data_IF_414177173786
#
_entry.id   IF_414177173786
#
_cell.length_a   1.000
_cell.length_b   1.000
_cell.length_c   1.000
_cell.angle_alpha   90.00
_cell.angle_beta   90.00
_cell.angle_gamma   90.00
#
_symmetry.space_group_name_H-M   'P 1'
#
loop_
_entity.id
_entity.type
_entity.pdbx_description
1 polymer ?
#
# COMPACT_ATOMS: atom_id res chain seq x y z
N UNK A 1 10.81 29.98 -1.04
CA UNK A 1 9.89 29.24 -1.25
C UNK A 1 10.42 28.59 -2.29
N UNK A 2 10.74 28.24 -3.38
CA UNK A 2 10.93 27.68 -4.69
C UNK A 2 12.44 26.37 -4.35
N UNK A 3 13.07 26.53 -3.31
CA UNK A 3 14.29 26.01 -2.83
C UNK A 3 14.09 24.44 -2.36
N UNK A 4 12.66 24.35 -1.85
CA UNK A 4 12.28 23.38 -1.02
C UNK A 4 11.50 22.11 -1.73
N UNK A 5 10.83 22.67 -2.53
CA UNK A 5 9.59 22.26 -3.59
C UNK A 5 10.89 21.44 -4.74
N UNK A 6 11.86 22.40 -5.07
CA UNK A 6 12.79 21.34 -6.16
C UNK A 6 13.72 20.73 -5.06
N UNK A 7 14.07 20.42 -4.21
CA UNK A 7 15.24 19.20 -3.49
C UNK A 7 13.66 18.46 -3.02
N UNK A 8 12.76 18.33 -2.46
CA UNK A 8 11.67 16.95 -2.20
C UNK A 8 11.52 16.47 -3.73
N UNK A 9 11.11 16.97 -5.26
CA UNK A 9 11.16 16.26 -5.96
C UNK A 9 12.80 15.73 -6.95
N UNK A 10 13.36 16.80 -6.75
CA UNK A 10 14.86 15.83 -7.00
C UNK A 10 15.14 14.80 -6.21
N UNK A 11 14.89 14.60 -4.75
CA UNK A 11 15.19 13.62 -3.60
C UNK A 11 14.07 12.25 -4.44
N UNK A 12 12.88 12.78 -4.82
CA UNK A 12 12.10 11.46 -5.19
C UNK A 12 12.29 11.14 -6.67
N UNK A 13 12.59 11.81 -7.18
CA UNK A 13 13.36 11.66 -9.12
C UNK A 13 14.68 10.72 -9.07
N UNK A 14 15.26 11.05 -7.99
CA UNK A 14 16.26 10.27 -7.67
C UNK A 14 15.97 8.73 -6.97
N UNK A 15 15.08 8.63 -6.44
CA UNK A 15 14.39 7.37 -5.35
C UNK A 15 13.97 7.04 -6.87
N UNK A 16 13.30 7.44 -7.64
CA UNK A 16 12.72 6.69 -8.68
C UNK A 16 13.29 6.31 -9.70
N UNK A 17 14.37 6.87 -10.36
CA UNK A 17 15.56 6.26 -11.24
C UNK A 17 16.24 5.18 -10.89
N UNK A 18 16.60 5.31 -8.92
CA UNK A 18 17.49 3.95 -8.85
C UNK A 18 16.03 2.87 -8.10
N UNK A 19 15.23 2.89 -7.41
CA UNK A 19 14.17 2.00 -7.65
C UNK A 19 13.31 0.86 -8.50
N UNK A 20 13.17 1.55 -9.79
CA UNK A 20 12.53 1.56 -11.02
C UNK A 20 13.57 0.17 -11.54
N UNK A 21 14.87 0.80 -11.55
CA UNK A 21 15.82 -0.53 -12.49
C UNK A 21 16.05 -1.91 -11.28
N UNK A 22 16.28 -0.93 -10.11
CA UNK A 22 16.72 -2.26 -8.96
C UNK A 22 14.96 -3.32 -8.89
N UNK A 23 14.11 -2.85 -8.95
CA UNK A 23 13.09 -3.83 -9.09
C UNK A 23 12.59 -4.57 -9.97
N UNK A 24 13.07 -3.88 -11.32
CA UNK A 24 12.88 -4.56 -12.57
C UNK A 24 14.16 -5.59 -12.63
N UNK A 25 15.12 -5.56 -12.22
CA UNK A 25 15.87 -6.29 -12.39
C UNK A 25 15.41 -7.81 -11.18
N UNK A 26 15.19 -7.49 -10.01
CA UNK A 26 14.59 -8.40 -8.51
C UNK A 26 13.35 -8.67 -9.64
N UNK A 27 12.64 -8.39 -9.61
CA UNK A 27 11.18 -8.66 -10.24
C UNK A 27 11.61 -9.63 -11.46
N UNK A 28 12.25 -9.58 -12.51
CA UNK A 28 12.59 -10.30 -13.44
C UNK A 28 13.66 -11.80 -12.96
N UNK A 29 14.47 -11.57 -12.29
CA UNK A 29 15.34 -12.63 -11.25
C UNK A 29 14.82 -13.48 -10.50
N UNK A 30 13.80 -12.97 -9.61
CA UNK A 30 12.63 -13.85 -9.01
C UNK A 30 11.60 -14.59 -9.75
N UNK A 31 10.98 -13.92 -11.06
CA UNK A 31 10.63 -14.57 -11.94
C UNK A 31 11.31 -15.78 -12.65
N UNK A 32 12.61 -15.56 -13.18
CA UNK A 32 13.43 -16.22 -13.77
C UNK A 32 13.92 -17.53 -12.98
N UNK A 33 13.90 -17.39 -11.56
CA UNK A 33 14.22 -18.37 -10.52
C UNK A 33 13.11 -19.43 -9.88
N UNK A 34 12.01 -18.93 -10.53
CA UNK A 34 10.52 -19.51 -10.15
C UNK A 34 10.10 -21.04 -11.27
N UNK A 35 10.35 -21.74 -9.96
CA UNK A 35 10.49 -23.24 -10.37
C UNK A 35 9.68 -23.72 -11.19
N UNK A 36 8.50 -22.76 -12.16
CA UNK A 36 7.81 -22.72 -13.09
C UNK A 36 8.22 -22.82 -14.69
N UNK A 37 7.93 -23.81 -15.54
CA UNK A 37 8.21 -23.73 -17.07
C UNK A 37 7.32 -23.08 -17.65
N UNK A 38 7.42 -21.81 -18.30
CA UNK A 38 6.36 -21.02 -19.16
C UNK A 38 5.63 -21.82 -20.00
N UNK A 39 6.70 -22.63 -20.54
CA UNK A 39 6.15 -24.18 -21.57
C UNK A 39 4.08 -24.22 -21.18
N UNK A 40 5.09 -25.22 -20.00
CA UNK A 40 4.38 -26.34 -19.26
C UNK A 40 2.82 -25.34 -18.79
N UNK A 41 3.35 -24.09 -18.40
CA UNK A 41 2.14 -22.92 -17.67
C UNK A 41 0.82 -22.74 -19.44
N UNK A 42 1.62 -22.39 -20.10
CA UNK A 42 0.99 -21.89 -21.72
C UNK A 42 0.07 -22.93 -22.01
N UNK A 43 0.82 -24.22 -22.31
CA UNK A 43 0.06 -25.26 -23.19
C UNK A 43 -0.73 -26.23 -21.56
N UNK A 44 -0.69 -26.12 -20.52
CA UNK A 44 -1.23 -26.60 -19.30
C UNK A 44 -1.72 -28.08 -19.40
N UNK A 45 -2.96 -28.64 -19.65
CA UNK A 45 -3.21 -30.28 -19.49
C UNK A 45 -2.69 -30.61 -20.99
N UNK A 46 -2.74 -30.01 -22.06
CA UNK A 46 -1.83 -30.43 -23.12
C UNK A 46 -0.56 -30.88 -23.22
N UNK A 47 0.34 -30.67 -22.31
CA UNK A 47 1.69 -30.70 -22.50
C UNK A 47 2.03 -32.18 -22.93
N UNK A 48 0.74 -33.47 -22.85
CA UNK A 48 1.25 -34.53 -23.06
C UNK A 48 0.92 -34.69 -24.80
N UNK A 49 0.25 -34.34 -25.37
CA UNK A 49 0.07 -34.09 -27.11
C UNK A 49 1.15 -32.99 -28.01
N UNK A 50 1.90 -32.42 -26.71
CA UNK A 50 2.89 -31.83 -27.52
C UNK A 50 4.28 -32.28 -27.93
N UNK A 51 4.75 -32.75 -29.06
CA UNK A 51 6.03 -33.52 -29.23
C UNK A 51 7.16 -32.44 -28.71
N UNK A 52 8.52 -33.50 -28.62
CA UNK A 52 9.61 -32.56 -28.04
C UNK A 52 10.36 -31.96 -29.21
N UNK A 53 9.44 -31.42 -30.23
CA UNK A 53 10.02 -30.62 -31.38
C UNK A 53 9.41 -29.33 -31.17
N UNK A 54 8.04 -29.50 -30.91
CA UNK A 54 7.02 -28.35 -31.02
C UNK A 54 7.28 -27.92 -29.58
N UNK A 55 7.83 -28.36 -28.43
CA UNK A 55 8.46 -27.70 -26.82
C UNK A 55 9.34 -26.78 -27.20
N UNK A 56 10.39 -27.67 -28.25
CA UNK A 56 11.85 -26.71 -28.65
C UNK A 56 11.52 -25.76 -29.39
N UNK A 57 10.78 -25.67 -30.62
CA UNK A 57 10.22 -24.41 -30.72
C UNK A 57 9.53 -23.10 -30.22
N UNK A 58 8.44 -23.69 -29.61
CA UNK A 58 7.88 -22.45 -28.44
C UNK A 58 9.47 -21.98 -27.65
N UNK A 59 10.08 -22.56 -27.11
CA UNK A 59 11.15 -22.42 -26.45
C UNK A 59 12.15 -21.30 -27.24
N UNK A 60 13.11 -21.63 -28.22
CA UNK A 60 13.42 -20.65 -29.03
C UNK A 60 12.41 -19.35 -29.33
N UNK A 61 11.42 -19.86 -30.04
CA UNK A 61 10.14 -18.70 -30.14
C UNK A 61 10.05 -17.40 -28.85
N UNK A 62 10.63 -18.07 -27.95
CA UNK A 62 10.07 -16.91 -26.46
C UNK A 62 11.99 -16.98 -26.41
N UNK A 63 12.60 -17.42 -26.65
CA UNK A 63 13.88 -16.99 -26.37
C UNK A 63 14.52 -17.71 -24.85
N UNK A 64 13.79 -18.83 -24.68
CA UNK A 64 13.89 -19.19 -23.06
C UNK A 64 15.43 -20.31 -23.38
N UNK A 65 16.03 -20.49 -24.47
CA UNK A 65 17.10 -21.10 -24.75
C UNK A 65 18.21 -20.28 -24.66
N UNK A 66 18.37 -18.70 -24.07
CA UNK A 66 19.04 -17.88 -24.39
C UNK A 66 19.49 -17.32 -22.67
N UNK A 67 20.55 -16.95 -22.50
CA UNK A 67 20.98 -16.72 -20.65
C UNK A 67 20.11 -15.78 -20.59
N UNK A 68 19.87 -16.04 -19.35
CA UNK A 68 18.94 -14.64 -18.34
C UNK A 68 19.48 -13.55 -18.96
N UNK A 69 20.76 -13.21 -18.71
CA UNK A 69 21.00 -11.84 -19.26
C UNK A 69 20.53 -11.39 -20.28
N UNK A 70 20.65 -12.12 -21.29
CA UNK A 70 20.29 -11.94 -22.68
C UNK A 70 18.61 -11.55 -22.40
N UNK A 71 17.84 -12.26 -21.66
CA UNK A 71 16.53 -12.06 -22.21
C UNK A 71 15.86 -10.92 -20.57
N UNK A 72 16.70 -10.69 -19.86
CA UNK A 72 16.65 -9.08 -19.37
C UNK A 72 16.35 -8.07 -20.31
N UNK A 73 17.98 -7.98 -21.21
CA UNK A 73 17.74 -6.87 -21.88
C UNK A 73 17.01 -6.78 -23.09
N UNK A 74 16.64 -8.01 -23.68
CA UNK A 74 15.50 -8.35 -24.80
C UNK A 74 14.41 -7.59 -24.11
N UNK A 75 13.53 -7.97 -22.91
CA UNK A 75 12.87 -7.37 -22.12
C UNK A 75 12.69 -6.15 -21.43
N UNK A 76 13.85 -5.74 -21.31
CA UNK A 76 13.76 -4.11 -20.85
C UNK A 76 14.02 -3.42 -22.55
N UNK A 77 14.77 -3.92 -23.68
CA UNK A 77 14.11 -3.18 -24.62
C UNK A 77 12.87 -3.18 -25.19
N UNK A 78 12.35 -3.81 -25.05
CA UNK A 78 10.80 -4.38 -25.35
C UNK A 78 10.17 -3.09 -24.27
N UNK A 79 10.30 -3.27 -23.09
CA UNK A 79 9.55 -2.17 -22.25
C UNK A 79 9.65 -0.88 -22.57
N UNK A 80 11.21 -0.47 -23.05
CA UNK A 80 11.34 1.28 -23.27
C UNK A 80 10.51 1.39 -24.39
N UNK A 81 10.14 0.31 -25.23
CA UNK A 81 9.29 1.01 -26.81
C UNK A 81 7.85 0.73 -25.84
N UNK A 82 7.79 0.42 -24.62
CA UNK A 82 6.00 0.58 -24.00
C UNK A 82 5.83 -0.72 -24.65
N UNK A 83 6.55 -1.78 -25.10
CA UNK A 83 5.84 -2.90 -25.35
C UNK A 83 6.21 -4.23 -23.88
N UNK A 84 5.24 -4.36 -23.40
CA UNK A 84 5.07 -5.05 -22.18
C UNK A 84 4.71 -6.80 -22.60
N UNK A 85 4.73 -7.47 -23.50
CA UNK A 85 4.18 -8.50 -24.09
C UNK A 85 2.89 -8.73 -23.71
N UNK A 86 2.62 -10.29 -24.21
CA UNK A 86 1.29 -10.39 -23.92
C UNK A 86 1.07 -11.13 -23.00
N UNK A 87 -0.66 -11.11 -22.66
CA UNK A 87 -0.39 -12.28 -21.14
C UNK A 87 -1.18 -13.47 -21.88
N UNK A 88 -0.36 -14.51 -21.42
CA UNK A 88 -0.92 -15.86 -21.60
C UNK A 88 -2.53 -16.46 -20.87
N UNK A 89 -2.64 -15.76 -19.52
CA UNK A 89 -4.11 -15.43 -18.56
C UNK A 89 -5.20 -14.90 -18.96
N UNK A 90 -5.08 -14.16 -20.35
CA UNK A 90 -5.92 -13.15 -20.61
C UNK A 90 -6.05 -13.14 -22.53
N UNK A 91 -5.18 -13.86 -22.39
CA UNK A 91 -4.84 -13.86 -24.72
C UNK A 91 -4.97 -12.94 -25.11
N UNK A 92 -4.56 -11.63 -24.13
CA UNK A 92 -4.42 -10.34 -24.92
C UNK A 92 -3.02 -9.11 -24.44
N UNK A 93 -2.69 -8.33 -25.33
CA UNK A 93 -1.19 -7.40 -24.86
C UNK A 93 -1.45 -7.51 -23.03
N UNK A 94 -0.94 -7.11 -22.58
CA UNK A 94 -0.14 -7.11 -21.17
C UNK A 94 -0.57 -5.10 -20.59
N UNK A 95 -0.17 -4.72 -21.88
CA UNK A 95 -0.66 -3.20 -21.28
C UNK A 95 -2.68 -2.83 -21.29
N UNK A 96 -3.41 -4.12 -22.42
CA UNK A 96 -4.56 -3.58 -22.47
C UNK A 96 -4.99 -4.06 -21.00
N UNK A 97 -4.79 -5.34 -20.81
CA UNK A 97 -5.15 -6.02 -19.41
C UNK A 97 -4.71 -4.74 -18.42
N UNK A 98 -3.38 -4.16 -18.21
CA UNK A 98 -3.66 -2.98 -17.29
C UNK A 98 -4.30 -1.94 -17.21
N UNK A 99 -4.80 -1.28 -18.56
CA UNK A 99 -5.44 -0.15 -18.78
C UNK A 99 -6.89 -0.67 -18.37
N UNK A 100 -7.16 -1.66 -18.15
CA UNK A 100 -8.80 -2.21 -18.38
C UNK A 100 -9.41 -2.41 -16.61
N UNK A 101 -7.80 -3.09 -16.02
CA UNK A 101 -8.16 -3.35 -14.33
C UNK A 101 -8.09 -2.28 -13.35
N UNK A 102 -7.11 -1.08 -13.81
CA UNK A 102 -6.40 -0.40 -13.17
C UNK A 102 -7.69 0.52 -12.88
N UNK A 103 -8.61 1.11 -13.69
CA UNK A 103 -9.78 1.64 -12.75
C UNK A 103 -10.45 1.32 -11.74
N UNK A 104 -10.55 -0.15 -12.07
CA UNK A 104 -11.27 -0.66 -10.71
C UNK A 104 -10.53 -1.08 -9.48
N UNK A 105 -9.36 -0.93 -9.67
CA UNK A 105 -8.55 -1.07 -8.42
C UNK A 105 -8.04 0.18 -7.35
N UNK A 106 -8.36 1.46 -8.75
CA UNK A 106 -7.80 2.68 -8.00
C UNK A 106 -9.30 3.65 -7.22
N UNK A 107 -10.45 2.90 -7.71
CA UNK A 107 -12.12 2.84 -7.25
C UNK A 107 -11.69 2.65 -5.91
N UNK A 108 -11.68 1.15 -6.22
CA UNK A 108 -11.55 0.37 -4.56
C UNK A 108 -10.60 1.06 -3.98
N UNK A 109 -9.41 1.37 -4.06
CA UNK A 109 -8.46 1.67 -2.99
C UNK A 109 -9.00 3.33 -2.43
N UNK A 110 -9.39 4.05 -3.64
CA UNK A 110 -9.59 5.44 -3.39
C UNK A 110 -10.99 5.40 -2.77
N UNK A 111 -11.85 4.89 -2.63
CA UNK A 111 -12.96 4.87 -1.70
C UNK A 111 -12.56 3.89 -0.27
N UNK A 112 -12.00 3.29 -0.68
CA UNK A 112 -11.41 2.80 1.29
C UNK A 112 -10.75 3.59 1.43
N UNK A 113 -9.81 4.46 1.42
CA UNK A 113 -8.56 5.10 1.63
C UNK A 113 -9.80 6.78 2.04
N UNK A 114 -10.65 7.02 1.37
CA UNK A 114 -11.44 7.96 1.73
C UNK A 114 -12.25 7.57 3.25
N UNK A 115 -12.98 6.82 2.92
CA UNK A 115 -13.97 6.04 4.57
C UNK A 115 -12.94 5.57 5.35
N UNK A 116 -11.78 5.07 4.71
CA UNK A 116 -11.06 4.55 6.12
C UNK A 116 -10.58 5.90 7.15
N UNK A 117 -10.46 7.36 6.36
CA UNK A 117 -9.81 8.87 6.79
C UNK A 117 -11.14 9.19 7.76
N UNK A 118 -12.47 9.45 7.14
CA UNK A 118 -13.36 9.96 7.73
C UNK A 118 -14.00 9.25 8.44
N UNK A 119 -14.22 7.93 8.62
CA UNK A 119 -15.05 6.94 9.65
C UNK A 119 -13.73 6.97 10.77
N UNK A 120 -12.64 6.50 10.38
CA UNK A 120 -11.40 6.38 11.68
C UNK A 120 -11.03 7.84 12.17
N UNK A 121 -10.95 8.83 11.47
CA UNK A 121 -10.83 10.66 11.93
C UNK A 121 -12.26 10.59 12.77
N UNK A 122 -13.27 10.60 12.56
CA UNK A 122 -14.37 10.74 13.41
C UNK A 122 -14.56 10.13 14.49
N UNK A 123 -14.47 8.60 14.61
CA UNK A 123 -14.33 7.75 15.95
C UNK A 123 -13.35 8.98 16.77
N UNK A 124 -12.58 8.51 16.32
CA UNK A 124 -10.76 8.97 16.90
C UNK A 124 -11.36 10.33 18.01
N UNK A 125 -12.10 11.29 17.10
CA UNK A 125 -12.36 12.67 17.81
C UNK A 125 -13.38 12.54 18.82
N UNK A 126 -14.22 11.41 18.32
CA UNK A 126 -15.34 10.86 19.32
C UNK A 126 -14.71 10.24 20.44
N UNK A 127 -14.04 9.15 20.33
CA UNK A 127 -13.39 8.59 21.43
C UNK A 127 -12.74 9.43 22.33
N UNK A 128 -12.00 10.58 21.66
CA UNK A 128 -11.22 11.72 22.90
C UNK A 128 -12.07 12.26 22.69
N UNK A 129 -13.29 12.97 22.75
CA UNK A 129 -13.83 14.14 23.42
C UNK A 129 -14.83 12.80 24.50
N UNK A 130 -15.13 11.88 24.39
CA UNK A 130 -15.84 10.70 25.49
C UNK A 130 -14.73 10.13 26.46
N UNK A 131 -13.36 10.67 26.68
CA UNK A 131 -12.18 10.07 27.52
C UNK A 131 -12.60 9.39 28.60
N UNK A 132 -12.44 8.70 28.96
CA UNK A 132 -12.60 8.00 30.02
C UNK A 132 -13.80 7.15 30.17
N UNK A 133 -14.93 7.51 29.56
CA UNK A 133 -16.11 7.20 29.48
C UNK A 133 -16.55 5.65 28.76
N UNK A 134 -17.57 5.01 28.75
CA UNK A 134 -17.92 4.04 27.91
C UNK A 134 -18.05 3.88 26.48
N UNK A 135 -18.03 5.36 25.49
CA UNK A 135 -18.08 5.08 24.23
C UNK A 135 -16.19 5.10 23.75
N UNK A 136 -15.25 5.99 24.67
CA UNK A 136 -14.11 5.76 24.39
C UNK A 136 -13.50 4.49 24.65
N UNK A 137 -13.90 3.42 25.36
CA UNK A 137 -13.44 2.38 25.98
C UNK A 137 -14.30 1.05 24.76
N UNK A 138 -14.96 1.37 24.49
CA UNK A 138 -15.39 0.60 22.87
C UNK A 138 -15.14 0.79 22.01
N UNK A 139 -15.31 2.26 21.26
CA UNK A 139 -14.50 2.45 19.93
C UNK A 139 -12.99 2.04 20.18
N UNK A 140 -12.31 2.17 21.54
CA UNK A 140 -10.74 1.82 21.40
C UNK A 140 -10.79 0.30 21.71
N UNK A 141 -11.47 -0.32 21.87
CA UNK A 141 -11.96 -1.78 21.98
C UNK A 141 -11.78 -2.03 20.68
N UNK A 142 -12.83 -1.65 19.81
CA UNK A 142 -12.78 -2.24 18.43
C UNK A 142 -12.04 -1.89 17.69
N UNK A 143 -10.96 -0.22 17.73
CA UNK A 143 -9.84 -0.05 17.04
C UNK A 143 -8.71 -1.12 17.53
N UNK A 144 -8.18 -1.92 18.71
CA UNK A 144 -7.59 -2.58 18.80
C UNK A 144 -7.83 -3.87 18.09
N UNK A 145 -9.02 -4.14 18.09
CA UNK A 145 -9.47 -5.80 17.54
C UNK A 145 -9.42 -5.71 15.93
N UNK A 146 -9.60 -4.83 15.72
CA UNK A 146 -9.61 -4.81 14.12
C UNK A 146 -8.01 -4.67 14.02
N UNK A 147 -7.19 -3.71 14.73
CA UNK A 147 -6.11 -3.49 13.98
C UNK A 147 -5.52 -5.38 14.23
N UNK A 148 -5.96 -5.95 14.94
CA UNK A 148 -4.92 -7.20 14.82
C UNK A 148 -5.63 -8.17 13.94
N UNK A 149 -6.77 -8.09 13.50
CA UNK A 149 -7.74 -9.29 12.99
C UNK A 149 -7.30 -9.21 11.60
N UNK A 150 -7.15 -10.22 10.71
CA UNK A 150 -6.95 -10.76 9.36
C UNK A 150 -7.49 -10.47 8.75
N UNK A 151 -7.02 -9.59 7.65
CA UNK A 151 -8.07 -8.81 6.48
C UNK A 151 -9.09 -9.70 5.97
N UNK A 152 -8.04 -11.09 5.80
CA UNK A 152 -9.35 -11.89 4.87
C UNK A 152 -10.64 -12.50 5.80
N UNK A 153 -10.34 -12.48 7.18
CA UNK A 153 -11.60 -12.78 8.26
C UNK A 153 -12.69 -11.78 7.90
N UNK A 154 -12.11 -10.94 8.00
CA UNK A 154 -13.10 -9.57 8.47
C UNK A 154 -13.94 -9.56 7.06
N UNK A 155 -13.20 -10.21 5.78
CA UNK A 155 -13.99 -9.92 4.76
C UNK A 155 -15.09 -11.17 4.15
N UNK A 156 -14.46 -12.59 4.74
CA UNK A 156 -15.44 -13.54 4.66
C UNK A 156 -16.52 -13.64 5.71
N UNK A 157 -16.48 -12.60 6.79
CA UNK A 157 -17.18 -12.67 8.02
C UNK A 157 -18.12 -11.44 7.50
N UNK A 158 -17.67 -10.67 6.77
CA UNK A 158 -18.90 -9.35 5.97
C UNK A 158 -19.91 -10.05 4.78
N UNK A 159 -18.91 -10.91 4.01
CA UNK A 159 -19.84 -11.94 2.95
C UNK A 159 -20.98 -12.65 4.10
N UNK A 160 -20.20 -13.53 5.29
CA UNK A 160 -21.16 -14.12 5.39
C UNK A 160 -22.74 -13.51 6.25
N UNK A 161 -22.28 -12.05 6.70
CA UNK A 161 -23.68 -11.56 7.35
C UNK A 161 -24.46 -10.71 5.90
N UNK A 162 -23.59 -10.06 5.84
CA UNK A 162 -24.32 -8.98 4.81
C UNK A 162 -24.87 -9.30 3.23
N UNK A 163 -24.20 -10.31 2.65
CA UNK A 163 -24.68 -11.05 1.32
C UNK A 163 -25.02 -12.30 1.64
N UNK A 164 -25.01 -13.45 2.54
CA UNK A 164 -25.70 -14.44 2.59
C UNK A 164 -26.97 -14.07 3.94
N UNK A 165 -26.97 -13.88 5.07
CA UNK A 165 -27.13 -13.73 6.30
C UNK A 165 -28.63 -13.12 5.96
N UNK A 166 -28.16 -11.21 5.44
CA UNK A 166 -28.77 -10.42 5.22
C UNK A 166 -29.44 -10.22 3.91
N UNK A 167 -28.54 -10.77 3.03
CA UNK A 167 -28.91 -10.34 1.30
C UNK A 167 -28.98 -9.09 1.32
N UNK A 168 -28.29 -8.08 2.06
CA UNK A 168 -28.60 -6.58 1.74
C UNK A 168 -27.60 -6.35 0.37
N UNK A 169 -26.53 -6.80 0.44
CA UNK A 169 -25.62 -6.58 -0.27
C UNK A 169 -24.89 -7.99 -1.07
N UNK A 170 -24.40 -7.82 -2.83
CA UNK A 170 -23.59 -8.86 -3.42
C UNK A 170 -22.55 -9.25 -2.69
N UNK A 171 -22.14 -10.71 -3.05
CA UNK A 171 -21.24 -11.54 -2.32
C UNK A 171 -19.71 -11.05 -3.15
N UNK A 172 -19.94 -10.98 -4.47
CA UNK A 172 -18.58 -10.92 -5.56
C UNK A 172 -19.04 -9.65 -6.61
N UNK A 173 -17.65 -9.91 -7.20
CA UNK A 173 -17.92 -9.34 -8.37
C UNK A 173 -18.64 -8.11 -8.59
N UNK A 174 -18.05 -6.75 -9.84
CA UNK A 174 -18.37 -5.78 -10.45
C UNK A 174 -19.78 -5.48 -10.67
N UNK A 175 -20.26 -6.27 -11.10
CA UNK A 175 -21.38 -6.42 -11.96
C UNK A 175 -22.69 -7.36 -11.41
N UNK A 176 -23.48 -7.18 -11.78
CA UNK A 176 -24.86 -8.72 -11.98
C UNK A 176 -24.38 -9.37 -12.53
N UNK A 177 -24.56 -10.93 -12.40
CA UNK A 177 -24.39 -11.95 -13.97
C UNK A 177 -25.57 -11.42 -14.98
N UNK A 178 -24.88 -11.38 -16.16
CA UNK A 178 -25.41 -11.13 -17.14
C UNK A 178 -25.71 -9.40 -17.63
N UNK A 179 -25.05 -8.91 -16.95
CA UNK A 179 -24.64 -7.15 -17.46
C UNK A 179 -23.89 -7.14 -17.92
N UNK A 180 -23.47 -6.64 -19.18
CA UNK A 180 -22.70 -5.95 -19.94
C UNK A 180 -22.04 -4.77 -19.03
N UNK A 181 -20.62 -3.98 -19.45
CA UNK A 181 -20.56 -2.85 -18.57
C UNK A 181 -21.08 -1.76 -19.63
N UNK A 182 -21.61 -2.26 -20.82
CA UNK A 182 -21.98 -0.84 -21.41
C UNK A 182 -23.62 -0.98 -21.34
N UNK A 183 -24.41 -1.87 -21.03
CA UNK A 183 -25.50 -2.08 -19.77
C UNK A 183 -25.80 -1.31 -18.49
N UNK A 184 -24.58 -1.39 -18.08
CA UNK A 184 -24.10 -1.41 -16.27
C UNK A 184 -24.82 0.23 -15.75
N UNK A 185 -25.68 0.31 -14.51
CA UNK A 185 -26.23 1.46 -14.57
C UNK A 185 -24.76 1.75 -12.71
N UNK A 186 -24.33 2.70 -13.08
CA UNK A 186 -23.49 2.89 -12.00
C UNK A 186 -24.24 2.41 -10.49
N UNK A 187 -25.12 2.86 -10.03
CA UNK A 187 -25.46 2.39 -8.91
C UNK A 187 -25.48 0.82 -8.29
N UNK A 188 -25.79 0.41 -9.99
CA UNK A 188 -24.87 -1.72 -9.65
C UNK A 188 -23.80 -1.46 -9.26
N UNK A 189 -22.76 -1.05 -10.04
CA UNK A 189 -20.95 -0.93 -9.78
C UNK A 189 -21.20 -0.36 -8.06
N UNK A 190 -21.69 0.68 -7.80
CA UNK A 190 -21.56 1.31 -6.49
C UNK A 190 -21.96 0.10 -5.45
N UNK A 191 -23.19 -0.59 -5.90
CA UNK A 191 -23.83 -1.77 -4.42
C UNK A 191 -22.66 -2.95 -4.75
N UNK A 192 -22.22 -3.25 -5.72
CA UNK A 192 -21.01 -4.67 -5.47
C UNK A 192 -19.77 -3.89 -5.07
N UNK A 193 -19.54 -2.78 -4.82
CA UNK A 193 -17.81 -1.82 -4.41
C UNK A 193 -18.54 -1.38 -3.04
N UNK A 194 -19.52 -1.72 -2.44
CA UNK A 194 -19.43 -1.23 -1.21
C UNK A 194 -19.05 -2.47 0.02
N UNK A 195 -18.92 -3.92 -0.52
CA UNK A 195 -18.26 -4.81 0.75
C UNK A 195 -16.66 -4.55 0.74
N UNK A 196 -16.34 -5.01 -0.74
CA UNK A 196 -15.04 -4.54 -0.80
C UNK A 196 -14.53 -3.15 0.06
N UNK A 197 -15.01 -1.85 -0.19
CA UNK A 197 -14.87 -0.88 0.48
C UNK A 197 -14.69 -0.71 1.66
N UNK A 198 -16.15 -1.49 2.32
CA UNK A 198 -16.05 -1.82 3.95
C UNK A 198 -14.76 -2.34 4.28
N UNK A 199 -14.25 -3.07 3.91
CA UNK A 199 -13.47 -4.36 4.28
C UNK A 199 -12.08 -3.42 4.27
N UNK A 200 -11.98 -3.12 2.87
CA UNK A 200 -10.66 -2.52 3.01
C UNK A 200 -10.21 -1.53 4.09
N UNK A 201 -11.48 -0.58 3.86
CA UNK A 201 -11.38 0.60 5.27
C UNK A 201 -11.36 0.69 6.22
N UNK A 202 -11.95 -0.50 6.95
CA UNK A 202 -12.16 -0.70 8.32
C UNK A 202 -10.46 -1.23 8.70
N UNK A 203 -10.06 -2.04 7.58
CA UNK A 203 -8.56 -2.44 8.54
C UNK A 203 -7.72 -1.34 8.55
N UNK A 204 -7.90 -0.12 7.89
CA UNK A 204 -6.58 1.23 7.78
C UNK A 204 -7.85 2.20 9.00
N UNK A 205 -8.71 2.03 9.34
CA UNK A 205 -9.72 2.70 10.29
C UNK A 205 -9.11 2.88 11.85
N UNK A 206 -8.78 1.39 12.47
CA UNK A 206 -7.75 0.73 13.42
C UNK A 206 -6.78 1.84 14.37
N UNK A 207 -5.59 2.08 13.47
CA UNK A 207 -4.51 2.61 13.44
C UNK A 207 -5.03 4.28 13.12
N UNK A 208 -5.94 4.84 13.12
CA UNK A 208 -5.84 5.61 12.59
C UNK A 208 -6.88 6.61 13.92
N UNK A 209 -8.41 5.29 14.61
CA UNK A 209 -8.75 6.35 15.49
C UNK A 209 -7.76 6.36 16.96
N UNK A 210 -6.75 5.47 17.13
CA UNK A 210 -6.12 5.23 17.89
C UNK A 210 -5.38 6.66 17.65
N UNK A 211 -4.82 6.82 16.55
CA UNK A 211 -3.95 8.56 16.81
C UNK A 211 -4.56 9.74 16.75
N UNK A 212 -5.69 9.78 15.72
CA UNK A 212 -6.41 10.67 16.39
C UNK A 212 -6.73 10.66 17.66
N UNK A 213 -7.12 9.81 18.33
CA UNK A 213 -7.33 10.36 20.12
C UNK A 213 -6.28 10.55 20.40
N UNK A 214 -4.94 9.61 20.46
CA UNK A 214 -4.22 10.58 21.12
C UNK A 214 -3.41 11.45 21.14
N UNK A 215 -3.31 12.22 19.76
CA UNK A 215 -3.50 13.47 19.04
C UNK A 215 -4.07 14.70 19.93
N UNK A 216 -5.35 14.21 20.14
CA UNK A 216 -6.88 15.23 20.52
C UNK A 216 -6.41 14.71 21.67
N UNK A 217 -6.36 14.02 22.86
CA UNK A 217 -5.96 14.12 23.88
C UNK A 217 -5.22 14.84 24.98
N UNK A 218 -3.75 14.91 24.17
CA UNK A 218 -2.62 15.62 23.93
C UNK A 218 -2.64 17.09 23.41
N UNK A 219 -3.36 17.58 22.94
CA UNK A 219 -4.21 18.99 22.82
C UNK A 219 -5.11 19.21 23.89
N UNK A 220 -5.86 18.34 24.51
CA UNK A 220 -6.91 18.80 25.71
C UNK A 220 -5.83 19.13 26.82
N UNK A 221 -4.98 18.49 27.43
CA UNK A 221 -4.13 18.20 28.26
C UNK A 221 -3.04 19.40 28.08
N UNK A 222 -2.90 19.71 26.57
CA UNK A 222 -1.48 20.57 26.95
C UNK A 222 -2.40 22.51 26.95
N UNK A 223 -1.62 23.24 27.06
CA UNK A 223 -1.22 24.73 27.49
C UNK A 223 -2.24 25.23 26.80
N UNK A 224 -2.28 25.10 25.49
CA UNK A 224 -3.33 25.59 24.59
C UNK A 224 -4.70 25.33 24.88
N UNK A 225 -4.96 24.33 25.16
CA UNK A 225 -6.29 24.35 25.94
C UNK A 225 -6.59 24.60 26.73
N UNK A 226 -5.63 24.78 28.03
CA UNK A 226 -5.64 25.31 29.27
C UNK A 226 -6.17 26.92 29.36
N UNK A 227 -5.32 27.70 28.32
CA UNK A 227 -5.63 28.68 28.16
C UNK A 227 -7.04 29.19 27.62
N UNK A 228 -7.86 28.32 26.77
CA UNK A 228 -8.52 28.38 25.90
C UNK A 228 -9.71 27.90 26.76
N UNK A 229 -9.33 27.44 27.69
CA UNK A 229 -10.61 27.18 28.95
C UNK A 229 -10.77 28.13 29.84
N UNK A 230 -9.38 28.71 30.16
CA UNK A 230 -9.73 30.32 30.91
C UNK A 230 -10.43 31.34 30.39
N UNK A 231 -10.60 31.50 28.85
CA UNK A 231 -11.51 32.69 28.30
C UNK A 231 -12.82 31.94 27.99
N UNK A 232 -13.21 30.74 28.78
CA UNK A 232 -14.48 29.95 29.00
C UNK A 232 -15.04 28.96 27.49
N UNK A 233 -14.23 28.42 26.72
CA UNK A 233 -14.65 27.88 26.13
C UNK A 233 -14.79 26.66 27.10
N UNK A 234 -16.24 25.54 26.21
CA UNK A 234 -15.86 24.52 27.00
C UNK A 234 -15.23 23.22 26.42
N UNK A 235 -15.01 22.23 27.30
CA UNK A 235 -14.43 21.27 26.44
C UNK A 235 -15.34 20.23 25.59
N UNK A 236 -16.26 20.42 24.98
CA UNK A 236 -16.90 19.92 24.08
C UNK A 236 -16.55 20.87 22.70
N UNK A 237 -16.71 22.40 22.64
CA UNK A 237 -15.99 22.98 22.00
C UNK A 237 -14.76 23.00 21.71
N UNK A 238 -14.09 23.06 22.58
CA UNK A 238 -12.44 22.66 22.45
C UNK A 238 -11.93 21.55 21.60
N UNK A 239 -12.80 20.07 22.00
CA UNK A 239 -12.53 18.90 21.27
C UNK A 239 -12.73 19.18 19.53
N UNK A 240 -13.93 19.39 19.36
CA UNK A 240 -14.83 19.56 18.30
C UNK A 240 -14.12 20.61 17.33
N UNK A 241 -13.74 21.71 17.57
CA UNK A 241 -13.20 22.80 16.90
C UNK A 241 -11.58 23.21 17.00
N UNK A 242 -10.42 23.51 17.64
CA UNK A 242 -9.35 23.55 17.70
C UNK A 242 -8.74 22.42 17.71
N UNK A 243 -9.25 21.57 18.92
CA UNK A 243 -8.23 20.44 19.38
C UNK A 243 -8.72 19.69 18.00
N UNK A 244 -9.83 19.62 17.39
CA UNK A 244 -10.20 18.44 16.01
C UNK A 244 -9.12 18.66 15.01
N UNK A 245 -8.96 19.70 14.83
CA UNK A 245 -8.34 20.27 13.75
C UNK A 245 -6.60 20.56 13.69
N UNK A 246 -6.36 20.18 14.91
CA UNK A 246 -4.75 20.34 15.38
C UNK A 246 -4.68 18.71 15.33
N UNK A 247 -5.55 17.92 15.52
CA UNK A 247 -5.48 16.33 15.28
C UNK A 247 -5.86 16.00 13.87
N UNK A 248 -6.42 16.18 13.30
CA UNK A 248 -6.80 16.13 11.80
C UNK A 248 -5.49 16.53 10.74
N UNK A 249 -4.80 17.70 10.88
CA UNK A 249 -3.46 18.03 10.63
C UNK A 249 -2.99 17.05 10.45
N UNK A 250 -2.66 16.23 11.52
CA UNK A 250 -1.77 15.24 11.93
C UNK A 250 -2.10 13.91 11.10
N UNK A 251 -3.50 13.25 11.55
CA UNK A 251 -3.61 12.46 11.03
C UNK A 251 -4.02 12.03 9.27
N UNK A 252 -3.83 13.67 8.68
CA UNK A 252 -3.78 13.37 7.43
C UNK A 252 -2.41 13.21 6.91
N UNK A 253 -1.32 13.59 7.93
CA UNK A 253 -0.01 13.27 7.49
C UNK A 253 0.44 11.52 7.27
N UNK A 254 -0.40 10.80 8.59
CA UNK A 254 -0.04 9.47 8.73
C UNK A 254 -0.92 8.82 7.95
N UNK A 255 -2.02 9.07 7.53
CA UNK A 255 -3.14 8.37 6.56
C UNK A 255 -2.13 8.31 5.27
N UNK A 256 -1.76 9.82 4.81
CA UNK A 256 -1.40 9.46 3.60
C UNK A 256 0.01 8.97 3.51
N UNK A 257 0.74 8.85 4.45
CA UNK A 257 2.09 7.72 4.32
C UNK A 257 1.98 6.66 4.24
N UNK A 258 0.43 5.82 4.57
CA UNK A 258 -0.03 4.35 4.65
C UNK A 258 -1.12 4.14 2.72
N UNK A 259 -0.36 4.67 2.00
CA UNK A 259 -0.88 4.79 0.65
C UNK A 259 -0.74 3.34 0.07
N UNK A 260 0.74 2.99 0.35
CA UNK A 260 1.79 2.07 -0.07
C UNK A 260 0.95 1.00 0.68
N UNK A 261 0.37 0.41 1.53
CA UNK A 261 -0.08 -0.29 2.28
C UNK A 261 -1.43 -0.79 1.97
N UNK A 262 -1.74 0.24 0.85
CA UNK A 262 -3.74 -0.32 0.64
C UNK A 262 -3.78 -1.39 -0.57
N UNK A 263 -2.44 -1.04 -1.33
CA UNK A 263 -1.83 -1.87 -2.44
C UNK A 263 -2.11 -3.76 -1.98
N UNK A 264 -1.16 -3.98 -0.83
CA UNK A 264 -1.29 -5.10 -0.60
C UNK A 264 -2.45 -5.72 -0.04
N UNK A 265 -3.42 -4.64 0.48
CA UNK A 265 -4.73 -4.93 1.46
C UNK A 265 -5.61 -5.06 -0.16
N UNK A 266 -5.74 -4.34 -0.97
CA UNK A 266 -6.65 -4.42 -2.26
C UNK A 266 -6.39 -5.58 -3.19
N UNK A 267 -5.60 -6.64 -3.05
CA UNK A 267 -5.14 -7.98 -3.53
C UNK A 267 -5.72 -9.09 -2.57
N UNK A 268 -5.94 -8.87 -1.54
CA UNK A 268 -6.81 -9.47 -0.71
C UNK A 268 -8.27 -9.16 -0.61
N UNK A 269 -8.49 -7.98 -1.32
CA UNK A 269 -9.82 -7.44 -1.16
C UNK A 269 -10.62 -7.95 -2.82
N UNK A 270 -10.10 -7.75 -3.69
CA UNK A 270 -10.18 -8.09 -4.90
C UNK A 270 -10.18 -9.28 -5.19
N UNK A 271 -9.47 -10.38 -4.81
CA UNK A 271 -9.43 -11.58 -4.66
C UNK A 271 -10.49 -12.30 -4.03
N UNK A 272 -11.05 -11.94 -3.32
CA UNK A 272 -12.19 -12.57 -2.06
C UNK A 272 -13.57 -12.11 -3.04
N UNK A 273 -13.51 -10.93 -3.29
CA UNK A 273 -14.63 -10.15 -4.25
C UNK A 273 -14.77 -10.56 -5.51
N UNK A 274 -14.22 -10.94 -6.24
CA UNK A 274 -13.47 -11.02 -7.48
C UNK A 274 -14.02 -9.47 -8.37
N UNK A 275 -13.58 -8.72 -7.70
CA UNK A 275 -13.16 -7.68 -8.08
C UNK A 275 -12.46 -7.35 -9.13
N UNK A 276 -12.69 -7.07 -10.36
CA UNK A 276 -11.71 -6.91 -11.54
C UNK A 276 -10.72 -6.15 -11.60
N UNK A 277 -9.86 -6.21 -10.54
CA UNK A 277 -8.85 -5.28 -10.16
C UNK A 277 -7.50 -5.73 -10.66
N UNK A 278 -6.15 -4.73 -10.91
CA UNK A 278 -4.95 -5.59 -10.46
C UNK A 278 -4.72 -6.57 -9.66
N UNK A 279 -5.12 -6.27 -8.68
CA UNK A 279 -5.05 -7.70 -7.60
C UNK A 279 -5.13 -8.72 -7.71
N UNK A 280 -6.65 -9.04 -8.21
CA UNK A 280 -6.80 -10.00 -9.21
C UNK A 280 -6.46 -10.61 -10.29
N UNK A 281 -6.20 -9.99 -10.71
CA UNK A 281 -5.23 -10.11 -12.06
C UNK A 281 -3.76 -10.10 -11.89
N UNK A 282 -3.08 -9.91 -10.70
CA UNK A 282 -1.77 -10.58 -10.13
C UNK A 282 -2.10 -12.03 -9.51
N UNK A 283 -3.17 -12.50 -8.95
CA UNK A 283 -3.05 -13.81 -8.08
C UNK A 283 -3.22 -14.62 -9.57
N UNK A 284 -4.11 -14.22 -10.53
CA UNK A 284 -4.33 -15.00 -11.58
C UNK A 284 -3.40 -15.30 -12.49
N UNK A 285 -2.16 -14.29 -12.85
CA UNK A 285 -1.08 -14.36 -13.44
C UNK A 285 0.35 -15.17 -12.86
N UNK A 286 0.07 -15.41 -11.38
CA UNK A 286 0.68 -15.99 -10.06
C UNK A 286 0.51 -17.69 -10.49
N UNK A 287 -0.76 -17.73 -10.49
CA UNK A 287 -1.43 -19.04 -10.65
C UNK A 287 -1.10 -20.08 -12.00
N UNK A 288 -1.01 -18.72 -13.10
CA UNK A 288 -1.23 -19.04 -14.29
C UNK A 288 0.33 -19.22 -14.68
N UNK A 289 1.10 -18.71 -14.00
CA UNK A 289 2.74 -18.45 -14.82
C UNK A 289 2.59 -17.75 -15.58
N UNK A 290 2.17 -16.50 -15.31
CA UNK A 290 2.25 -15.39 -16.74
C UNK A 290 3.05 -14.73 -16.20
N UNK A 291 4.46 -14.98 -16.73
CA UNK A 291 5.33 -13.88 -16.30
C UNK A 291 5.28 -12.36 -17.06
N UNK A 292 5.05 -12.40 -17.80
CA UNK A 292 5.17 -11.16 -18.56
C UNK A 292 3.94 -10.23 -17.70
N UNK A 293 2.67 -11.02 -17.37
CA UNK A 293 1.79 -10.22 -16.99
C UNK A 293 2.11 -9.58 -15.55
N UNK A 294 2.96 -10.86 -14.74
CA UNK A 294 3.13 -10.02 -13.09
C UNK A 294 4.52 -9.22 -13.55
N UNK A 295 5.24 -9.25 -14.46
CA UNK A 295 6.08 -8.20 -14.39
C UNK A 295 5.60 -7.03 -14.49
N UNK A 296 4.63 -7.01 -15.66
CA UNK A 296 3.92 -5.79 -16.02
C UNK A 296 3.26 -4.86 -14.82
N UNK A 297 2.18 -5.90 -14.10
CA UNK A 297 1.87 -5.37 -13.17
C UNK A 297 2.57 -5.13 -11.66
N UNK A 298 3.71 -5.80 -11.33
CA UNK A 298 4.21 -5.08 -10.48
C UNK A 298 5.26 -3.79 -10.77
N UNK A 299 5.53 -3.80 -12.16
CA UNK A 299 5.94 -1.96 -12.31
C UNK A 299 5.21 -1.02 -12.59
N UNK A 300 3.77 -1.34 -12.52
CA UNK A 300 3.02 -0.44 -12.69
C UNK A 300 2.56 -0.04 -11.26
N UNK A 301 2.42 -1.14 -10.33
CA UNK A 301 1.78 -1.12 -8.86
C UNK A 301 3.72 -0.10 -8.19
N UNK A 302 4.48 -0.26 -8.61
CA UNK A 302 5.77 -0.01 -7.92
C UNK A 302 6.03 1.48 -8.53
N UNK A 303 5.78 1.97 -9.77
CA UNK A 303 5.30 3.35 -10.60
C UNK A 303 4.24 4.30 -9.48
N UNK A 304 2.93 3.56 -9.85
CA UNK A 304 2.11 3.84 -8.94
C UNK A 304 2.02 4.63 -7.31
N UNK A 305 2.48 3.45 -6.62
CA UNK A 305 2.91 3.49 -5.24
C UNK A 305 3.84 4.87 -4.84
N UNK A 306 5.23 5.07 -6.16
CA UNK A 306 5.86 5.80 -5.68
C UNK A 306 5.22 7.41 -5.50
N UNK A 307 4.24 7.87 -6.91
CA UNK A 307 3.51 8.77 -7.45
C UNK A 307 2.91 8.82 -6.05
N UNK A 308 1.99 7.82 -5.90
CA UNK A 308 1.30 8.29 -4.47
C UNK A 308 1.45 8.81 -3.56
N UNK A 309 3.05 8.29 -2.91
CA UNK A 309 4.06 8.99 -2.28
C UNK A 309 4.15 9.96 -2.33
N UNK A 310 4.60 10.50 -3.37
CA UNK A 310 5.16 11.79 -4.23
C UNK A 310 3.91 12.80 -3.37
N UNK A 311 2.33 12.19 -3.96
CA UNK A 311 1.22 13.23 -3.59
C UNK A 311 1.16 13.13 -2.01
N UNK A 312 1.48 12.17 -1.89
CA UNK A 312 1.09 12.51 0.04
C UNK A 312 2.00 13.12 0.63
N UNK A 313 3.58 12.98 0.05
CA UNK A 313 4.42 14.11 0.81
C UNK A 313 3.80 15.68 0.02
N UNK A 314 3.57 16.22 -1.36
CA UNK A 314 3.16 17.12 -1.29
C UNK A 314 2.04 17.30 -0.44
N UNK A 315 0.92 16.77 -0.71
CA UNK A 315 -0.59 17.23 0.12
C UNK A 315 0.05 17.47 1.88
N UNK A 316 0.74 16.48 2.62
CA UNK A 316 1.00 16.76 3.83
C UNK A 316 1.64 17.75 3.83
N UNK A 317 3.11 18.41 3.44
CA UNK A 317 3.35 19.54 3.55
C UNK A 317 2.50 20.65 2.81
N UNK A 318 1.28 20.25 2.54
CA UNK A 318 0.32 21.48 2.16
C UNK A 318 -0.46 21.70 3.32
N UNK A 319 -0.94 20.89 3.87
CA UNK A 319 -1.91 20.87 5.15
C UNK A 319 -0.76 21.30 6.26
N UNK A 320 0.31 20.65 6.43
CA UNK A 320 1.50 21.15 7.32
C UNK A 320 2.55 21.96 7.08
N UNK A 321 2.31 23.50 7.21
CA UNK A 321 3.62 24.05 6.79
C UNK A 321 5.22 23.91 7.55
N UNK A 322 4.91 23.45 8.86
CA UNK A 322 5.98 23.32 8.97
C UNK A 322 7.03 21.75 8.89
N UNK A 323 5.87 21.25 8.37
CA UNK A 323 7.26 20.04 7.19
C UNK A 323 8.07 20.60 6.44
N UNK A 324 8.23 21.73 6.18
CA UNK A 324 8.84 22.54 4.75
C UNK A 324 10.09 22.84 5.76
N UNK A 325 9.72 23.23 6.87
CA UNK A 325 11.01 24.02 7.31
C UNK A 325 12.13 22.82 8.36
N UNK A 326 11.66 21.35 8.81
CA UNK A 326 12.28 20.94 8.97
C UNK A 326 13.70 20.18 8.18
N UNK A 327 14.61 19.97 8.27
CA UNK A 327 15.75 19.56 7.31
C UNK A 327 15.46 17.86 7.92
N UNK A 328 15.04 17.20 7.33
CA UNK A 328 14.85 15.72 7.09
C UNK A 328 16.28 14.96 7.04
N UNK A 329 17.63 15.46 7.80
CA UNK A 329 18.93 15.42 8.07
C UNK A 329 19.03 14.98 9.22
N UNK A 330 18.32 14.91 10.04
CA UNK A 330 18.67 14.76 11.77
C UNK A 330 18.29 13.94 12.41
N UNK A 331 18.09 12.55 11.84
CA UNK A 331 17.84 11.19 12.42
C UNK A 331 19.13 10.86 12.93
N UNK A 332 20.86 11.17 12.21
CA UNK A 332 21.61 9.83 12.26
C UNK A 332 23.07 10.93 12.68
N UNK A 333 22.99 11.99 13.46
CA UNK A 333 24.14 12.83 13.96
C UNK A 333 24.43 12.41 15.80
N UNK A 334 23.09 12.18 16.00
CA UNK A 334 23.67 12.33 17.93
C UNK A 334 24.16 11.43 18.49
N UNK A 335 23.89 9.82 17.15
CA UNK A 335 24.87 8.97 17.94
C UNK A 335 26.56 8.55 18.20
N UNK A 336 27.07 9.74 17.42
CA UNK A 336 28.42 9.86 17.31
C UNK A 336 28.86 11.21 18.37
N UNK A 337 27.69 11.66 19.01
CA UNK A 337 28.41 12.33 19.99
C UNK A 337 28.52 12.28 21.68
N UNK A 338 28.01 10.77 21.56
CA UNK A 338 27.42 10.41 23.33
C UNK A 338 28.93 10.04 23.63
N UNK A 339 29.25 10.31 24.71
CA UNK A 339 30.56 10.26 25.12
C UNK A 339 31.11 9.12 25.89
N UNK A 340 30.04 8.43 26.28
CA UNK A 340 30.21 7.17 26.53
C UNK A 340 30.83 5.78 25.41
N UNK A 341 30.59 6.34 23.92
CA UNK A 341 31.25 5.90 22.91
C UNK A 341 33.00 6.26 22.92
N UNK A 342 32.97 7.05 22.95
CA UNK A 342 34.71 7.74 23.06
C UNK A 342 35.31 7.06 23.87
N UNK A 343 34.60 6.58 25.41
CA UNK A 343 35.52 5.63 26.62
C UNK A 343 35.26 4.54 26.17
N UNK A 344 34.24 3.73 25.54
CA UNK A 344 34.29 2.49 24.85
C UNK A 344 35.67 2.07 24.00
N UNK A 345 35.48 3.07 23.10
CA UNK A 345 37.02 3.10 22.41
C UNK A 345 38.72 3.43 22.75
N UNK A 346 38.44 4.20 24.14
CA UNK A 346 39.41 4.10 24.68
C UNK A 346 40.15 2.79 25.65
N UNK A 347 39.24 2.30 25.83
CA UNK A 347 39.01 0.91 26.70
C UNK A 347 39.34 0.31 26.16
N UNK A 348 39.15 -0.54 24.68
CA UNK A 348 39.67 -1.31 23.75
C UNK A 348 41.09 -0.88 23.78
N UNK A 349 41.50 0.08 23.40
CA UNK A 349 42.88 0.83 23.19
C UNK A 349 43.99 0.12 24.00
N UNK A 350 43.39 0.94 25.74
CA UNK A 350 44.10 0.54 26.64
C UNK A 350 44.15 -1.06 26.64
N UNK A 351 43.69 -1.48 26.43
CA UNK A 351 43.30 -3.03 26.58
C UNK A 351 44.42 -3.74 25.34
N UNK A 352 44.74 -3.56 24.38
CA UNK A 352 45.61 -3.92 23.53
C UNK A 352 47.26 -3.56 24.13
N UNK A 353 47.33 -2.69 24.61
CA UNK A 353 48.68 -1.96 25.19
C UNK A 353 49.30 -2.81 26.21
N UNK A 354 48.49 -3.81 27.24
CA UNK A 354 48.77 -4.40 28.65
C UNK A 354 49.12 -5.68 28.18
N UNK A 355 49.52 -6.45 26.81
CA UNK A 355 49.87 -7.59 26.58
C UNK A 355 51.11 -8.14 25.68
N UNK A 356 52.32 -7.28 26.50
CA UNK A 356 53.66 -7.70 26.14
C UNK A 356 54.37 -8.37 27.09
N UNK A 357 54.33 -9.68 27.14
CA UNK A 357 55.42 -10.83 27.92
C UNK A 357 57.02 -10.17 27.75
N UNK A 358 57.07 -9.96 28.88
CA UNK A 358 59.15 -9.96 29.83
C UNK A 358 59.45 -11.02 29.74
N UNK A 359 60.24 -11.48 28.22
CA UNK A 359 60.94 -12.56 28.28
C UNK A 359 62.31 -12.43 29.65
#
# INVERSE_FOLDING_TARGET
>A
MNSWWGRLMMKRLCRLVWLLPLTAVLLFTLVSLAPIDPVQAYVGARMSMIGPEQQAAIEAAWGLDQPGWIRFFHWLAHLVQGDLGDSISYNAPVLTVLVERFPASLALMGCSFLAAFVVGSGLGVLAAACQGRWPDRLIRGWAMVISVSPGFWIALLFISIFAVQLAWLPSCCALPPGVTQDEAHWWQYGRHLVLPVLTLSIYGTGPLILHVRQRLIGFLDGPSARHLRLHGMSSTRLALGPGSRHALGSAVTVHLASIGELFGGSVLAETIFAWPGLGQATVKAATGADAPLLLGIALVTVVVVLLGNLLADILAAWVDPRLRIMPQEETLPRLKRLPWLKASARLKTASRLKVEPKS
#
